data_IF_638793789350
#
_entry.id   IF_638793789350
#
_cell.length_a   1.000
_cell.length_b   1.000
_cell.length_c   1.000
_cell.angle_alpha   90.00
_cell.angle_beta   90.00
_cell.angle_gamma   90.00
#
_symmetry.space_group_name_H-M   'P 1'
#
loop_
_entity.id
_entity.type
_entity.pdbx_description
1 polymer ?
#
# COMPACT_ATOMS: atom_id res chain seq x y z
N UNK A 1 -8.40 3.56 -3.20
CA UNK A 1 -8.41 1.89 -3.05
C UNK A 1 -7.53 1.59 -2.32
N UNK A 2 -7.45 0.69 -1.21
CA UNK A 2 -6.69 0.21 -0.58
C UNK A 2 -5.99 -0.79 -2.14
N UNK A 3 -4.15 -1.53 -1.76
CA UNK A 3 -3.91 -2.12 -2.68
C UNK A 3 -3.39 -3.58 -1.86
N UNK A 4 -3.56 -4.47 -3.08
CA UNK A 4 -2.76 -6.20 -2.04
C UNK A 4 -1.70 -6.38 -3.15
N UNK A 5 -1.53 -7.11 -1.95
CA UNK A 5 -0.17 -8.00 -2.59
C UNK A 5 -0.67 -9.32 -2.98
N UNK A 6 -0.54 -10.36 -4.25
CA UNK A 6 -0.99 -11.70 -4.43
C UNK A 6 -0.29 -12.45 -4.31
N UNK A 7 -0.54 -13.45 -4.88
CA UNK A 7 0.86 -14.97 -4.67
C UNK A 7 1.71 -14.96 -5.27
N UNK A 8 2.09 -13.98 -6.47
CA UNK A 8 3.05 -14.17 -7.13
C UNK A 8 4.41 -13.51 -6.31
N UNK A 9 4.10 -12.52 -5.55
CA UNK A 9 5.14 -12.20 -4.39
C UNK A 9 6.31 -13.06 -4.00
N UNK A 10 7.13 -12.64 -4.44
CA UNK A 10 8.42 -13.41 -4.43
C UNK A 10 9.39 -13.15 -3.09
N UNK A 11 9.11 -12.66 -2.19
CA UNK A 11 9.20 -11.92 -0.47
C UNK A 11 10.86 -11.76 -0.85
N UNK A 12 10.87 -10.44 -1.82
CA UNK A 12 12.33 -9.47 -1.97
C UNK A 12 12.34 -8.33 -1.07
N UNK A 13 11.79 -8.38 -0.25
CA UNK A 13 12.00 -7.07 0.92
C UNK A 13 11.92 -5.67 0.55
N UNK A 14 11.86 -5.40 -1.07
CA UNK A 14 11.92 -4.42 -1.46
C UNK A 14 10.74 -2.93 -1.54
N UNK A 15 9.54 -3.62 -0.88
CA UNK A 15 8.70 -3.22 -1.15
C UNK A 15 7.95 -2.24 0.33
N UNK A 16 8.36 -3.33 1.30
CA UNK A 16 8.00 -2.63 2.90
C UNK A 16 8.85 -1.22 3.01
N UNK A 17 9.95 -0.95 2.91
CA UNK A 17 10.82 0.58 3.17
C UNK A 17 10.07 1.57 2.27
N UNK A 18 9.60 1.25 1.42
CA UNK A 18 8.93 2.17 0.64
C UNK A 18 7.51 2.96 1.14
N UNK A 19 6.67 1.99 1.99
CA UNK A 19 5.76 2.68 2.06
C UNK A 19 6.13 3.71 3.32
N UNK A 20 5.19 4.60 2.84
CA UNK A 20 5.07 5.98 4.25
C UNK A 20 4.57 6.03 5.26
N UNK A 21 3.18 4.96 4.94
CA UNK A 21 2.29 4.67 6.03
C UNK A 21 2.20 3.44 7.19
N UNK A 22 3.86 2.63 6.89
CA UNK A 22 4.52 1.48 6.99
C UNK A 22 2.90 0.02 7.19
N UNK A 23 2.20 0.64 6.04
CA UNK A 23 0.87 -0.38 5.27
C UNK A 23 1.32 -1.99 4.93
N UNK A 24 2.70 -1.78 4.98
CA UNK A 24 3.12 -3.48 4.58
C UNK A 24 3.89 -4.35 5.45
N UNK A 25 3.88 -5.35 5.36
CA UNK A 25 4.95 -6.23 6.30
C UNK A 25 4.81 -7.95 6.13
N UNK A 26 5.64 -8.51 6.41
CA UNK A 26 5.92 -9.71 6.34
C UNK A 26 4.80 -10.58 6.02
N UNK A 27 3.73 -11.00 5.97
CA UNK A 27 2.93 -12.31 6.19
C UNK A 27 4.03 -13.78 6.50
N UNK A 28 2.26 -14.97 6.13
CA UNK A 28 2.97 -15.71 6.55
C UNK A 28 3.53 -16.66 5.17
N UNK A 29 3.36 -16.57 3.48
CA UNK A 29 3.70 -16.74 2.54
C UNK A 29 3.93 -15.61 1.90
N UNK A 30 3.19 -14.55 1.85
CA UNK A 30 4.15 -13.39 1.19
C UNK A 30 4.03 -12.14 2.40
N UNK A 31 4.20 -10.77 1.76
CA UNK A 31 4.09 -9.54 2.05
C UNK A 31 2.97 -9.34 1.84
N UNK A 32 2.05 -8.50 2.91
CA UNK A 32 1.05 -8.66 3.06
C UNK A 32 0.83 -6.79 3.43
N UNK A 33 -0.43 -5.84 3.06
CA UNK A 33 -0.91 -4.88 2.68
C UNK A 33 -1.75 -4.80 3.87
N UNK A 34 -2.11 -4.10 5.23
CA UNK A 34 -3.04 -3.22 6.16
C UNK A 34 -4.00 -2.40 5.26
N UNK A 35 -5.48 -2.76 4.44
CA UNK A 35 -5.76 -1.56 3.64
C UNK A 35 -6.19 -0.28 4.69
N UNK A 36 -6.02 -0.80 5.61
CA UNK A 36 -6.35 0.47 6.79
C UNK A 36 -5.70 2.06 7.15
N UNK A 37 -4.20 1.40 6.66
CA UNK A 37 -3.03 2.64 6.47
C UNK A 37 -2.69 2.73 5.36
N UNK A 38 -3.11 1.68 3.97
CA UNK A 38 -2.67 2.10 2.25
C UNK A 38 -3.61 3.29 1.90
N UNK A 39 -2.85 4.29 1.78
CA UNK A 39 -3.98 5.69 1.01
C UNK A 39 -2.94 5.40 -0.75
N UNK A 40 -3.08 4.54 -1.11
CA UNK A 40 -2.46 4.26 -2.66
C UNK A 40 -1.01 5.53 -2.73
N UNK A 41 -0.59 5.55 -1.25
CA UNK A 41 0.30 6.82 -1.48
C UNK A 41 -0.12 8.38 -1.63
N UNK A 42 -1.45 8.24 -1.87
CA UNK A 42 -2.03 10.04 -1.84
C UNK A 42 -1.54 10.52 -0.94
N UNK A 43 -1.56 12.18 -1.17
CA UNK A 43 -0.65 12.56 0.18
C UNK A 43 0.57 12.83 0.31
N UNK A 44 1.53 11.88 -0.07
CA UNK A 44 3.03 11.41 -0.25
C UNK A 44 3.42 11.62 -1.06
N UNK A 45 2.91 11.26 -2.42
CA UNK A 45 3.39 10.62 -3.64
C UNK A 45 2.22 11.19 -4.84
N UNK A 46 2.45 11.17 -5.66
CA UNK A 46 1.80 11.19 -6.86
C UNK A 46 1.69 9.49 -8.03
N UNK A 47 2.38 8.47 -7.47
CA UNK A 47 2.24 6.83 -7.62
C UNK A 47 2.49 6.40 -6.76
N UNK A 48 2.26 5.03 -6.45
CA UNK A 48 2.25 4.28 -5.41
C UNK A 48 3.46 3.59 -5.43
N UNK A 49 4.44 3.76 -4.82
CA UNK A 49 5.75 3.48 -4.28
C UNK A 49 6.69 2.09 -4.05
N UNK A 50 5.41 1.44 -3.37
CA UNK A 50 5.22 0.09 -3.79
C UNK A 50 5.30 -0.42 -4.69
N UNK A 51 4.54 0.05 -5.77
CA UNK A 51 4.06 -1.19 -6.92
C UNK A 51 5.53 -0.68 -8.20
N UNK A 52 6.07 0.90 -7.66
CA UNK A 52 7.39 1.33 -8.86
C UNK A 52 8.76 0.38 -8.91
N UNK A 53 8.68 -0.30 -7.42
CA UNK A 53 9.84 -1.00 -6.90
C UNK A 53 9.55 -2.35 -6.72
N UNK A 54 8.20 -3.07 -6.97
CA UNK A 54 8.06 -4.78 -7.12
C UNK A 54 8.51 -4.96 -8.28
N UNK A 55 9.59 -6.21 -8.20
CA UNK A 55 9.97 -6.87 -9.36
C UNK A 55 9.73 -7.58 -10.37
N UNK A 56 8.15 -8.16 -9.49
CA UNK A 56 7.03 -8.63 -10.32
C UNK A 56 5.86 -8.24 -10.47
N UNK A 57 5.61 -6.94 -10.53
CA UNK A 57 4.17 -6.40 -10.64
C UNK A 57 3.47 -7.64 -10.09
N UNK A 58 3.43 -7.57 -9.25
CA UNK A 58 2.16 -7.99 -8.22
C UNK A 58 1.20 -7.68 -7.18
N UNK A 59 1.91 -5.97 -7.17
CA UNK A 59 0.68 -5.90 -6.50
C UNK A 59 -0.36 -4.57 -7.36
N UNK A 60 -1.59 -4.98 -6.94
CA UNK A 60 -2.58 -4.59 -7.72
C UNK A 60 -3.81 -4.08 -7.07
N UNK A 61 -4.61 -3.34 -7.30
CA UNK A 61 -5.70 -2.84 -6.56
C UNK A 61 -7.00 -3.45 -5.89
N UNK A 62 -6.98 -3.98 -4.59
CA UNK A 62 -8.10 -4.57 -3.96
C UNK A 62 -9.52 -4.35 -4.12
N UNK A 63 -10.07 -5.42 -4.60
CA UNK A 63 -11.34 -5.35 -5.62
C UNK A 63 -12.47 -4.89 -4.08
N UNK A 64 -11.63 -6.00 -2.95
CA UNK A 64 -12.66 -5.45 -1.87
C UNK A 64 -12.34 -4.16 -1.05
N UNK A 65 -11.41 -3.27 -1.23
CA UNK A 65 -11.40 -1.87 -0.42
C UNK A 65 -10.97 -0.58 -1.52
N UNK A 66 -12.39 -0.54 -1.88
CA UNK A 66 -12.19 -0.11 -2.60
C UNK A 66 -12.68 1.87 -2.34
N UNK A 67 -11.84 2.91 -2.39
CA UNK A 67 -12.04 4.02 -2.13
C UNK A 67 -11.40 4.95 -2.71
N UNK A 68 -12.09 6.11 -3.60
CA UNK A 68 -11.88 7.02 -4.17
C UNK A 68 -10.98 8.25 -3.81
N UNK A 69 -10.33 9.07 -4.67
CA UNK A 69 -8.89 9.97 -3.86
C UNK A 69 -9.41 10.47 -2.96
N UNK A 70 -10.32 10.72 -2.80
CA UNK A 70 -11.10 11.80 -1.30
C UNK A 70 -10.85 11.13 -0.60
N UNK A 71 -11.55 9.50 -0.09
CA UNK A 71 -11.56 9.08 0.67
C UNK A 71 -10.02 8.67 1.44
N UNK A 72 -9.26 8.28 -0.10
CA UNK A 72 -7.54 8.17 0.35
C UNK A 72 -7.22 9.48 1.02
N UNK A 73 -7.34 10.40 0.22
CA UNK A 73 -6.81 11.92 0.82
C UNK A 73 -7.19 12.09 2.47
N UNK A 74 -8.58 11.92 2.74
CA UNK A 74 -8.92 11.84 4.02
C UNK A 74 -8.39 10.65 5.03
N UNK A 75 -8.09 9.64 4.66
CA UNK A 75 -7.68 8.67 5.20
C UNK A 75 -6.06 9.18 5.64
N UNK A 76 -5.43 9.91 4.99
CA UNK A 76 -3.89 10.12 4.75
C UNK A 76 -3.69 11.25 5.94
N UNK A 77 -5.34 12.63 6.00
CA UNK A 77 -5.07 13.25 7.19
C UNK A 77 -5.31 12.19 8.12
N UNK A 78 -6.16 11.70 8.38
CA UNK A 78 -6.02 10.67 9.60
C UNK A 78 -4.87 10.43 10.39
N UNK A 79 -3.68 9.73 9.29
CA UNK A 79 -2.68 8.96 9.41
C UNK A 79 -1.45 9.72 9.99
N UNK A 80 -1.62 11.23 9.63
CA UNK A 80 -0.24 12.20 9.80
C UNK A 80 -1.20 13.57 10.29
N UNK A 81 -2.09 13.88 10.49
CA UNK A 81 -2.82 15.03 11.01
C UNK A 81 -3.10 14.47 12.32
N UNK A 82 -2.80 13.05 13.13
CA UNK A 82 -2.96 12.80 14.47
C UNK A 82 -1.98 13.19 15.64
N UNK A 83 -0.95 14.07 15.11
CA UNK A 83 -0.23 15.00 15.95
C UNK A 83 -0.51 15.85 17.16
#
# INVERSE_FOLDING_TARGET
>A
MALKITDECINCDVCAPECPNGAISQGEETYVIDPNLCTECVGHYETSQCVEVCPVDCIIKDPDHQETEEELRAKYERLIGGG
#
